data_IF_095369062445
#
_entry.id   IF_095369062445
#
_cell.length_a   1.000
_cell.length_b   1.000
_cell.length_c   1.000
_cell.angle_alpha   90.00
_cell.angle_beta   90.00
_cell.angle_gamma   90.00
#
_symmetry.space_group_name_H-M   'P 1'
#
loop_
_entity.id
_entity.type
_entity.pdbx_description
1 polymer ?
#
# COMPACT_ATOMS: atom_id res chain seq x y z
N UNK A 1 42.46 -31.22 -2.42
CA UNK A 1 42.13 -30.29 -2.99
C UNK A 1 40.52 -31.19 -3.61
N UNK A 2 39.69 -30.67 -2.49
CA UNK A 2 38.63 -30.93 -1.59
C UNK A 2 37.59 -30.28 -2.71
N UNK A 3 36.67 -31.01 -3.42
CA UNK A 3 35.35 -30.04 -3.99
C UNK A 3 34.14 -30.03 -3.25
N UNK A 4 33.94 -28.63 -2.59
CA UNK A 4 33.45 -28.05 -2.55
C UNK A 4 31.55 -27.93 -2.82
N UNK A 5 30.77 -28.90 -2.59
CA UNK A 5 29.08 -28.89 -3.07
C UNK A 5 28.22 -27.56 -3.46
N UNK A 6 27.60 -27.60 -3.83
CA UNK A 6 26.64 -26.62 -4.61
C UNK A 6 25.45 -26.89 -3.78
N UNK A 7 25.10 -26.52 -2.88
CA UNK A 7 24.19 -25.88 -2.59
C UNK A 7 22.82 -25.11 -3.38
N UNK A 8 22.18 -25.56 -3.68
CA UNK A 8 20.90 -24.85 -4.51
C UNK A 8 20.07 -24.51 -3.39
N UNK A 9 19.72 -22.89 -2.96
CA UNK A 9 18.40 -22.46 -2.14
C UNK A 9 17.48 -22.84 -3.28
N UNK A 10 16.78 -23.79 -2.65
CA UNK A 10 14.73 -23.61 -3.30
C UNK A 10 14.48 -22.76 -2.53
N UNK A 11 13.81 -21.84 -2.22
CA UNK A 11 12.88 -20.57 -1.55
C UNK A 11 11.73 -21.50 -1.53
N UNK A 12 11.35 -21.90 -0.30
CA UNK A 12 10.28 -22.50 0.31
C UNK A 12 9.45 -21.70 0.48
N UNK A 13 8.23 -21.10 -0.07
CA UNK A 13 7.17 -19.96 1.04
C UNK A 13 6.54 -20.74 1.46
N UNK A 14 6.90 -20.78 2.85
CA UNK A 14 5.90 -21.18 3.58
C UNK A 14 4.54 -20.51 4.00
N UNK A 15 3.18 -20.62 3.98
CA UNK A 15 2.48 -20.58 4.43
C UNK A 15 2.45 -21.05 5.87
N UNK A 16 2.46 -20.02 6.71
CA UNK A 16 1.87 -20.01 8.19
C UNK A 16 0.37 -19.75 7.97
N UNK A 17 -0.05 -20.71 8.50
CA UNK A 17 -0.98 -21.18 8.97
C UNK A 17 -1.79 -21.07 10.32
N UNK A 18 -2.04 -19.75 11.17
CA UNK A 18 -1.79 -19.60 12.64
C UNK A 18 -2.76 -20.69 13.17
N UNK A 19 -1.94 -21.77 13.45
CA UNK A 19 -2.75 -22.86 14.49
C UNK A 19 -2.88 -22.60 15.79
N UNK A 20 -3.85 -22.54 16.53
CA UNK A 20 -3.51 -22.13 17.73
C UNK A 20 -2.98 -22.89 18.69
N UNK A 21 -2.10 -22.85 19.59
CA UNK A 21 -0.98 -23.18 20.26
C UNK A 21 -0.93 -22.21 21.95
N UNK A 22 -1.43 -22.79 22.69
CA UNK A 22 -1.93 -23.11 24.24
C UNK A 22 -0.70 -22.65 25.17
N UNK A 23 0.09 -22.14 25.64
CA UNK A 23 1.36 -21.68 26.46
C UNK A 23 1.08 -22.73 27.70
N UNK A 24 1.65 -23.22 27.99
CA UNK A 24 2.03 -24.09 29.25
C UNK A 24 2.55 -23.09 30.34
N UNK A 25 2.59 -23.51 31.53
CA UNK A 25 2.65 -22.76 32.80
C UNK A 25 4.08 -22.79 33.00
N UNK A 26 4.59 -21.61 33.50
CA UNK A 26 5.86 -21.70 34.38
C UNK A 26 5.75 -20.72 35.71
N UNK A 27 5.53 -20.56 36.51
CA UNK A 27 6.30 -19.20 37.70
C UNK A 27 7.22 -19.09 38.16
N UNK A 28 7.21 -17.46 38.18
CA UNK A 28 8.69 -16.95 38.47
C UNK A 28 7.99 -15.64 39.56
N UNK A 29 7.44 -15.68 40.76
CA UNK A 29 7.39 -14.79 41.63
C UNK A 29 7.21 -13.07 40.99
N UNK A 30 6.01 -12.66 41.18
CA UNK A 30 5.66 -11.08 42.43
C UNK A 30 6.44 -10.25 42.48
N UNK A 31 6.73 -9.16 41.49
CA UNK A 31 6.74 -7.85 42.20
C UNK A 31 5.66 -6.64 41.70
N UNK A 32 4.81 -6.58 42.94
CA UNK A 32 3.72 -5.56 42.49
C UNK A 32 3.82 -4.28 42.11
N UNK A 33 3.83 -3.96 41.15
CA UNK A 33 2.88 -2.60 40.95
C UNK A 33 2.02 -2.30 40.20
N UNK A 34 1.01 -2.21 40.86
CA UNK A 34 -0.59 -1.47 40.79
C UNK A 34 -0.50 -0.56 39.36
N UNK A 35 -0.56 -0.88 38.54
CA UNK A 35 -1.07 -0.21 37.16
C UNK A 35 -2.31 -0.38 37.47
N UNK A 36 -3.18 0.23 37.54
CA UNK A 36 -4.81 0.34 37.40
C UNK A 36 -5.22 0.34 35.86
N UNK A 37 -5.63 -0.61 34.95
CA UNK A 37 -6.03 -0.79 33.83
C UNK A 37 -7.39 -0.12 33.96
N UNK A 38 -7.48 0.93 33.15
CA UNK A 38 -8.92 1.42 32.65
C UNK A 38 -10.05 0.46 32.39
N UNK A 39 -10.79 0.03 33.79
CA UNK A 39 -12.18 -0.26 33.33
C UNK A 39 -12.52 0.35 31.92
N UNK A 40 -12.51 -0.07 31.09
CA UNK A 40 -13.51 0.41 29.92
C UNK A 40 -15.03 -0.11 30.08
N UNK A 41 -15.83 1.09 30.48
CA UNK A 41 -17.28 0.73 31.17
C UNK A 41 -17.75 -0.34 29.82
N UNK A 42 -18.24 -1.07 30.07
CA UNK A 42 -18.91 -2.38 28.98
C UNK A 42 -20.23 -1.48 28.83
N UNK A 43 -20.43 0.11 27.97
CA UNK A 43 -21.70 0.21 27.66
C UNK A 43 -22.54 -0.51 26.67
N UNK A 44 -24.04 -0.86 27.41
CA UNK A 44 -25.00 -1.58 26.61
C UNK A 44 -25.34 -0.46 25.39
N UNK A 45 -24.69 -0.40 24.55
CA UNK A 45 -25.17 0.11 23.40
C UNK A 45 -25.42 -0.70 21.67
N UNK A 46 -26.80 -0.93 21.64
CA UNK A 46 -27.36 -1.21 20.69
C UNK A 46 -27.15 -0.92 19.12
N UNK A 47 -27.02 -0.87 18.35
CA UNK A 47 -27.13 0.42 17.15
C UNK A 47 -28.00 1.18 17.37
N UNK A 48 -27.98 2.69 17.27
CA UNK A 48 -29.10 3.58 17.62
C UNK A 48 -29.50 3.35 16.29
N UNK A 49 -30.99 2.52 15.93
CA UNK A 49 -31.58 2.90 14.58
C UNK A 49 -31.94 3.93 14.21
N UNK A 50 -31.27 4.97 14.40
CA UNK A 50 -31.60 6.36 13.93
C UNK A 50 -30.63 6.73 13.14
N UNK A 51 -29.09 6.25 13.05
CA UNK A 51 -27.79 6.28 12.58
C UNK A 51 -28.07 5.62 11.11
N UNK A 52 -27.99 4.34 11.66
CA UNK A 52 -28.66 3.07 10.28
C UNK A 52 -28.62 3.83 9.23
N UNK A 53 -27.80 3.30 7.94
CA UNK A 53 -27.84 3.87 6.82
C UNK A 53 -27.76 2.90 5.58
N UNK A 54 -28.69 2.70 4.63
CA UNK A 54 -28.38 2.08 3.32
C UNK A 54 -28.21 2.58 2.25
N UNK A 55 -26.50 2.10 2.03
CA UNK A 55 -25.76 2.57 1.28
C UNK A 55 -26.33 2.47 -0.05
N UNK A 56 -27.06 1.64 -0.57
CA UNK A 56 -27.61 1.49 -1.89
C UNK A 56 -28.95 2.55 -2.02
N UNK A 57 -29.24 3.17 -1.29
CA UNK A 57 -30.57 4.29 -1.45
C UNK A 57 -30.45 5.42 -0.89
N UNK A 58 -29.09 5.85 -0.21
CA UNK A 58 -29.10 7.20 0.41
C UNK A 58 -28.36 7.96 -1.35
N UNK A 59 -28.72 9.39 -1.07
CA UNK A 59 -28.19 10.23 -2.19
C UNK A 59 -27.33 10.47 -1.56
N UNK A 60 -26.18 10.85 -2.25
CA UNK A 60 -24.97 11.95 -1.66
C UNK A 60 -25.04 12.98 -2.69
N UNK A 61 -25.05 14.10 -2.02
CA UNK A 61 -25.41 15.62 -2.05
C UNK A 61 -24.21 16.48 -2.85
N UNK A 62 -22.95 16.09 -2.05
CA UNK A 62 -21.86 16.25 -2.42
C UNK A 62 -20.67 15.41 -1.87
N UNK A 63 -19.45 15.80 -2.47
CA UNK A 63 -18.50 15.51 -1.76
C UNK A 63 -17.64 16.33 -0.91
N UNK A 64 -16.93 16.56 0.03
CA UNK A 64 -16.06 17.45 0.74
C UNK A 64 -14.75 16.52 1.09
N UNK A 65 -13.80 17.29 1.40
CA UNK A 65 -12.44 16.97 1.98
C UNK A 65 -12.21 17.20 3.24
N UNK A 66 -11.39 16.25 3.71
CA UNK A 66 -10.90 16.63 5.15
C UNK A 66 -9.84 17.34 5.12
N UNK A 67 -9.42 18.39 5.27
CA UNK A 67 -8.99 19.76 5.57
C UNK A 67 -7.98 19.75 6.50
N UNK A 68 -8.29 19.01 7.79
CA UNK A 68 -7.11 19.55 9.24
C UNK A 68 -5.80 18.48 8.47
N UNK A 69 -4.75 18.64 9.38
CA UNK A 69 -3.81 17.92 9.17
C UNK A 69 -3.76 16.99 9.86
N UNK A 70 -3.77 16.80 10.99
CA UNK A 70 -4.60 15.92 12.20
C UNK A 70 -5.46 14.93 12.06
N UNK A 71 -6.59 15.14 11.03
CA UNK A 71 -7.58 14.90 10.97
C UNK A 71 -8.29 14.94 11.37
N UNK A 72 -10.12 14.17 11.38
CA UNK A 72 -11.24 14.82 12.28
C UNK A 72 -11.91 14.04 13.02
N UNK A 73 -12.32 13.94 13.84
CA UNK A 73 -13.25 12.95 14.53
C UNK A 73 -14.53 13.02 13.57
N UNK A 74 -15.17 11.29 14.14
CA UNK A 74 -16.47 11.15 12.85
C UNK A 74 -17.18 10.76 14.47
N UNK A 75 -18.55 11.79 14.59
CA UNK A 75 -19.29 12.08 15.83
C UNK A 75 -20.31 11.12 15.54
N UNK A 76 -21.47 10.60 16.36
CA UNK A 76 -22.88 10.29 16.85
C UNK A 76 -23.79 11.00 16.52
N UNK A 77 -23.49 12.54 17.03
CA UNK A 77 -24.29 12.96 16.83
C UNK A 77 -23.86 14.86 16.31
N UNK A 78 -24.78 16.00 16.16
CA UNK A 78 -24.12 17.14 16.07
C UNK A 78 -23.87 17.91 16.92
N UNK A 79 -22.96 17.50 17.95
CA UNK A 79 -22.34 18.10 18.86
C UNK A 79 -20.62 17.58 19.27
N UNK A 80 -20.15 18.43 19.68
CA UNK A 80 -18.75 18.62 20.46
C UNK A 80 -18.14 17.51 21.14
N UNK A 81 -19.54 17.47 22.13
CA UNK A 81 -19.49 16.43 23.26
C UNK A 81 -20.31 14.96 22.63
N UNK A 82 -20.89 14.86 21.50
CA UNK A 82 -20.80 13.62 20.90
C UNK A 82 -19.83 12.60 20.73
N UNK A 83 -20.70 11.25 21.11
CA UNK A 83 -19.76 9.83 21.08
C UNK A 83 -18.42 10.39 19.91
N UNK A 84 -17.16 9.95 19.72
CA UNK A 84 -16.43 9.36 18.91
C UNK A 84 -16.57 8.18 18.49
N UNK A 85 -16.88 8.08 16.83
CA UNK A 85 -17.43 6.56 16.75
C UNK A 85 -16.10 6.17 15.44
N UNK A 86 -15.14 7.03 14.99
CA UNK A 86 -13.92 6.74 14.19
C UNK A 86 -13.39 8.12 13.83
N UNK A 87 -12.35 7.99 13.05
CA UNK A 87 -11.57 9.34 12.68
C UNK A 87 -11.81 9.47 11.20
N UNK A 88 -11.63 10.79 10.69
CA UNK A 88 -11.26 10.62 9.17
C UNK A 88 -9.87 11.46 8.81
N UNK A 89 -8.98 10.76 8.20
CA UNK A 89 -7.92 11.17 7.52
C UNK A 89 -7.86 12.75 6.77
N UNK A 90 -6.74 13.14 7.14
CA UNK A 90 -6.62 14.49 6.11
C UNK A 90 -6.24 13.89 4.70
N UNK A 91 -7.16 14.60 3.80
CA UNK A 91 -7.40 14.50 2.34
C UNK A 91 -8.49 13.40 2.29
N UNK A 92 -9.39 12.95 2.97
CA UNK A 92 -10.38 11.93 3.06
C UNK A 92 -11.54 12.88 2.34
N UNK A 93 -11.95 11.77 1.52
CA UNK A 93 -13.18 12.01 0.50
C UNK A 93 -14.32 11.90 1.30
N UNK A 94 -15.41 12.70 1.91
CA UNK A 94 -16.33 12.02 2.64
C UNK A 94 -17.59 12.08 1.80
N UNK A 95 -18.22 11.60 1.56
CA UNK A 95 -19.68 11.38 0.74
C UNK A 95 -20.65 12.24 1.81
N UNK A 96 -21.25 13.24 1.83
CA UNK A 96 -22.10 13.91 2.50
C UNK A 96 -23.70 13.83 2.12
N UNK A 97 -24.10 13.32 3.02
CA UNK A 97 -25.99 12.81 2.81
C UNK A 97 -26.86 13.40 3.38
N UNK A 98 -26.50 14.88 4.22
CA UNK A 98 -27.16 15.74 4.41
C UNK A 98 -26.81 16.90 5.27
N UNK A 99 -26.73 18.37 5.17
CA UNK A 99 -26.61 19.42 5.34
C UNK A 99 -27.54 20.10 6.31
N UNK A 100 -26.78 20.06 7.39
CA UNK A 100 -27.41 20.81 8.95
C UNK A 100 -26.65 21.68 9.19
N UNK A 101 -26.39 22.98 8.53
CA UNK A 101 -25.63 24.23 9.10
C UNK A 101 -24.55 24.24 9.35
N UNK A 102 -24.05 24.05 10.85
CA UNK A 102 -22.57 24.36 10.99
C UNK A 102 -21.62 22.76 11.23
N UNK A 103 -23.04 21.43 11.04
CA UNK A 103 -22.81 20.07 10.85
C UNK A 103 -23.03 19.84 9.37
N UNK A 104 -22.38 18.63 8.90
CA UNK A 104 -22.81 17.84 7.66
C UNK A 104 -22.59 16.32 8.41
N UNK A 105 -23.60 15.58 8.12
CA UNK A 105 -23.78 14.16 7.78
C UNK A 105 -23.67 13.06 6.65
N UNK A 106 -22.19 12.51 6.71
CA UNK A 106 -21.42 12.06 6.03
C UNK A 106 -21.72 10.28 5.77
N UNK A 107 -21.74 10.03 4.89
CA UNK A 107 -21.35 7.97 5.03
C UNK A 107 -20.26 7.96 5.61
N UNK A 108 -20.41 6.74 6.63
CA UNK A 108 -19.59 6.19 7.68
C UNK A 108 -19.57 4.88 7.98
N UNK A 109 -18.45 4.55 7.67
CA UNK A 109 -18.22 2.52 8.10
C UNK A 109 -18.43 2.42 9.51
N UNK A 110 -18.63 2.54 10.68
CA UNK A 110 -18.61 1.98 11.56
C UNK A 110 -18.84 0.66 12.09
N UNK A 111 -18.04 0.55 13.19
CA UNK A 111 -17.63 -1.02 13.77
C UNK A 111 -18.48 -0.91 15.38
N UNK A 112 -18.93 -1.57 15.61
CA UNK A 112 -19.73 -1.17 16.70
C UNK A 112 -19.35 -2.97 18.02
N UNK A 113 -19.22 -3.06 18.93
CA UNK A 113 -18.92 -4.40 19.52
C UNK A 113 -19.89 -3.80 21.07
N UNK A 114 -20.84 -4.97 21.20
CA UNK A 114 -21.73 -5.18 22.05
C UNK A 114 -22.19 -6.57 21.92
N UNK A 115 -22.60 -6.48 23.92
CA UNK A 115 -23.26 -7.91 24.31
C UNK A 115 -24.65 -7.83 24.36
N UNK A 116 -24.86 -9.06 23.79
CA UNK A 116 -26.74 -8.88 23.82
C UNK A 116 -27.23 -10.07 25.19
N UNK A 117 -28.53 -9.75 25.44
CA UNK A 117 -28.80 -9.82 26.87
C UNK A 117 -28.72 -11.59 27.21
N UNK A 118 -28.39 -12.35 26.02
CA UNK A 118 -27.60 -14.07 25.93
C UNK A 118 -26.50 -13.71 26.44
N UNK A 119 -25.71 -12.94 26.50
CA UNK A 119 -24.14 -12.98 27.02
C UNK A 119 -23.39 -12.71 25.66
N UNK A 120 -23.41 -13.18 24.26
CA UNK A 120 -23.31 -13.09 22.91
C UNK A 120 -22.52 -11.96 23.03
N UNK A 121 -21.40 -11.86 22.54
CA UNK A 121 -20.15 -10.85 21.67
C UNK A 121 -20.73 -10.91 20.22
N UNK A 122 -21.18 -9.66 19.99
CA UNK A 122 -21.10 -9.58 18.91
C UNK A 122 -20.46 -8.10 18.19
N UNK A 123 -19.85 -8.53 17.07
CA UNK A 123 -19.11 -7.48 16.39
C UNK A 123 -19.38 -7.00 15.26
N UNK A 124 -20.13 -6.13 14.69
CA UNK A 124 -20.90 -5.69 13.40
C UNK A 124 -19.95 -4.58 13.00
N UNK A 125 -20.19 -4.44 11.73
CA UNK A 125 -20.00 -3.11 10.92
C UNK A 125 -21.35 -2.88 9.97
N UNK A 126 -21.14 -1.71 10.01
CA UNK A 126 -22.76 -0.99 8.99
C UNK A 126 -22.26 0.26 8.42
N UNK A 127 -23.41 0.56 7.63
CA UNK A 127 -22.73 1.92 7.23
C UNK A 127 -23.92 2.68 8.05
N UNK A 128 -23.38 4.02 8.96
CA UNK A 128 -24.02 4.91 9.36
C UNK A 128 -23.91 6.08 8.97
N UNK A 129 -24.78 7.10 9.24
CA UNK A 129 -24.76 8.08 8.73
C UNK A 129 -24.30 8.82 10.46
N UNK A 130 -22.99 9.63 9.98
CA UNK A 130 -21.82 10.43 11.22
C UNK A 130 -21.80 11.59 10.88
N UNK A 131 -21.60 12.59 12.22
CA UNK A 131 -21.09 13.85 11.81
C UNK A 131 -20.47 14.19 11.76
N UNK A 132 -19.68 15.37 11.03
CA UNK A 132 -18.18 16.13 11.10
C UNK A 132 -18.92 18.01 10.94
N UNK A 133 -17.85 18.29 11.86
CA UNK A 133 -17.89 19.74 11.57
C UNK A 133 -17.68 20.72 10.00
N UNK A 134 -18.36 21.27 9.76
CA UNK A 134 -18.57 21.53 8.28
C UNK A 134 -17.09 22.52 8.15
N UNK A 135 -16.80 23.51 9.08
CA UNK A 135 -15.42 24.43 8.72
C UNK A 135 -13.87 23.74 9.18
N UNK A 136 -14.26 22.02 9.29
CA UNK A 136 -13.07 21.34 9.50
C UNK A 136 -13.53 20.50 7.85
N UNK A 137 -13.67 20.45 6.81
CA UNK A 137 -13.92 20.23 5.46
C UNK A 137 -13.76 20.98 4.97
N UNK A 138 -13.64 20.81 3.84
CA UNK A 138 -13.36 22.16 2.28
C UNK A 138 -13.41 21.01 1.10
N UNK A 139 -12.96 21.88 -0.32
CA UNK A 139 -12.34 21.79 -1.31
C UNK A 139 -11.09 20.57 -1.34
N UNK A 140 -10.97 20.02 -2.78
CA UNK A 140 -9.76 19.35 -2.94
C UNK A 140 -8.74 20.30 -3.20
N UNK A 141 -8.64 21.69 -3.66
CA UNK A 141 -7.83 22.86 -3.91
C UNK A 141 -7.46 23.42 -2.02
N UNK A 142 -8.16 22.83 -1.25
CA UNK A 142 -7.56 23.33 0.20
C UNK A 142 -6.54 22.09 0.41
N UNK A 143 -6.39 20.67 0.03
CA UNK A 143 -5.68 19.90 0.27
C UNK A 143 -4.49 20.57 -0.11
N UNK A 144 -3.38 20.91 0.40
CA UNK A 144 -1.98 21.17 0.26
C UNK A 144 -0.70 20.12 0.66
N UNK A 145 -0.32 19.57 0.30
CA UNK A 145 0.60 18.74 0.78
C UNK A 145 1.98 19.47 0.80
N UNK A 146 3.03 19.29 2.36
CA UNK A 146 4.15 19.71 2.44
C UNK A 146 4.69 19.00 1.99
N UNK A 147 6.83 19.73 2.16
CA UNK A 147 7.43 18.66 2.19
C UNK A 147 7.69 17.72 2.94
N UNK A 148 7.24 17.87 4.14
CA UNK A 148 6.89 17.13 5.40
C UNK A 148 5.91 15.89 5.12
N UNK A 149 5.27 16.01 4.69
CA UNK A 149 4.26 14.79 4.31
C UNK A 149 4.91 13.91 2.80
N UNK A 150 5.61 14.42 2.11
CA UNK A 150 5.94 13.50 1.09
C UNK A 150 7.11 12.24 1.52
N UNK A 151 7.91 12.30 2.38
CA UNK A 151 8.70 11.53 3.13
C UNK A 151 8.53 10.92 4.30
N UNK A 152 7.52 10.26 4.27
CA UNK A 152 7.19 9.92 5.70
C UNK A 152 7.00 7.81 5.14
N UNK A 153 7.23 7.38 5.67
CA UNK A 153 7.31 6.33 5.49
C UNK A 153 6.51 5.18 7.30
N UNK A 154 6.02 3.90 6.70
CA UNK A 154 5.33 3.40 7.58
C UNK A 154 6.29 2.14 7.63
N UNK A 155 7.05 1.71 6.72
CA UNK A 155 8.11 0.43 6.87
C UNK A 155 9.58 0.75 5.71
N UNK A 156 10.32 -0.18 6.27
CA UNK A 156 11.68 0.10 5.52
C UNK A 156 12.20 -1.23 5.41
N UNK A 157 12.85 -2.38 4.10
CA UNK A 157 13.43 -3.31 4.27
C UNK A 157 15.08 -2.92 3.14
N UNK A 158 15.63 -2.78 4.35
CA UNK A 158 17.65 -2.82 3.68
C UNK A 158 18.01 -3.89 4.19
N UNK A 159 18.47 -4.52 3.14
CA UNK A 159 19.70 -5.62 3.00
C UNK A 159 18.91 -7.31 3.83
N UNK A 160 17.28 -7.20 3.53
CA UNK A 160 16.26 -8.01 4.24
C UNK A 160 16.48 -8.16 5.41
N UNK A 161 16.45 -6.44 6.33
CA UNK A 161 16.09 -6.42 7.32
C UNK A 161 15.09 -5.33 7.24
N UNK A 162 13.41 -5.64 8.20
CA UNK A 162 12.80 -4.98 7.79
C UNK A 162 12.80 -4.16 9.31
N UNK A 163 11.84 -2.93 9.36
CA UNK A 163 11.46 -1.82 10.58
C UNK A 163 10.04 -1.85 10.26
N UNK A 164 9.43 -1.65 10.90
CA UNK A 164 7.81 -1.16 10.56
C UNK A 164 7.62 0.00 11.83
N UNK A 165 7.18 1.08 11.38
CA UNK A 165 6.67 2.59 12.18
C UNK A 165 5.31 2.89 12.34
N UNK A 166 4.75 2.39 13.19
CA UNK A 166 3.38 2.46 13.25
C UNK A 166 2.98 3.68 13.21
N UNK A 167 3.65 5.11 13.79
CA UNK A 167 3.29 6.29 13.69
C UNK A 167 3.99 7.05 12.42
N UNK A 168 4.20 6.58 11.81
CA UNK A 168 5.26 6.67 10.31
C UNK A 168 6.57 7.31 11.10
N UNK A 169 7.93 7.52 10.04
CA UNK A 169 8.80 8.00 10.53
C UNK A 169 9.28 9.02 9.22
N UNK A 170 10.20 10.04 9.27
CA UNK A 170 10.70 10.74 8.25
C UNK A 170 11.47 9.99 7.90
N UNK A 171 11.29 9.71 6.48
CA UNK A 171 12.89 8.99 5.56
C UNK A 171 13.79 9.98 5.28
N UNK A 172 14.76 9.91 6.13
CA UNK A 172 16.01 10.61 5.64
C UNK A 172 17.43 10.75 5.19
N UNK A 173 17.34 9.15 4.88
CA UNK A 173 18.22 8.73 3.73
C UNK A 173 17.84 7.80 2.76
N UNK A 174 18.45 7.85 1.58
CA UNK A 174 17.98 6.71 0.15
C UNK A 174 17.60 7.24 -0.83
N UNK A 175 16.53 8.30 -0.17
CA UNK A 175 15.64 8.73 -1.21
C UNK A 175 14.33 10.18 -0.46
N UNK A 176 14.52 11.35 -1.32
CA UNK A 176 14.17 12.11 -0.86
C UNK A 176 13.05 12.61 -1.91
N UNK A 177 11.93 12.78 -1.55
CA UNK A 177 11.38 13.17 -2.52
C UNK A 177 11.09 14.59 -2.28
N UNK A 178 10.46 15.54 -3.72
CA UNK A 178 10.36 16.99 -3.40
C UNK A 178 9.02 17.50 -4.11
N UNK A 179 8.69 18.76 -3.00
CA UNK A 179 7.69 19.06 -4.16
C UNK A 179 7.75 20.22 -4.89
N UNK A 180 7.38 19.76 -6.47
CA UNK A 180 7.52 20.86 -7.76
C UNK A 180 6.88 21.77 -7.95
N UNK A 181 6.71 22.99 -8.05
CA UNK A 181 5.81 23.09 -8.82
C UNK A 181 5.49 22.94 -10.69
N UNK A 182 4.24 23.61 -11.16
CA UNK A 182 4.52 22.64 -12.51
C UNK A 182 5.29 23.21 -13.12
N UNK A 183 5.56 24.40 -13.45
CA UNK A 183 7.10 25.61 -14.32
C UNK A 183 8.17 24.65 -13.71
N UNK A 184 8.63 23.76 -12.64
CA UNK A 184 9.67 23.55 -12.68
C UNK A 184 9.52 21.52 -13.39
N UNK A 185 8.11 21.63 -13.28
CA UNK A 185 8.17 20.07 -13.75
C UNK A 185 7.94 20.29 -15.56
N UNK A 186 7.43 21.24 -15.87
CA UNK A 186 7.35 21.15 -17.32
C UNK A 186 8.99 21.95 -17.81
N UNK A 187 9.63 22.37 -17.17
CA UNK A 187 11.51 22.80 -17.47
C UNK A 187 11.99 21.34 -17.93
N UNK A 188 11.81 21.07 -16.61
CA UNK A 188 12.59 19.18 -16.67
C UNK A 188 12.02 18.25 -17.41
N UNK A 189 10.77 18.64 -18.34
CA UNK A 189 10.04 17.29 -19.25
C UNK A 189 11.06 17.40 -20.28
N UNK A 190 11.93 17.99 -20.71
CA UNK A 190 13.11 18.23 -21.33
C UNK A 190 14.36 17.30 -21.29
N UNK A 191 14.58 16.92 -19.99
CA UNK A 191 15.67 16.56 -18.91
C UNK A 191 14.88 15.04 -18.77
N UNK A 192 14.47 14.70 -19.41
CA UNK A 192 13.75 13.76 -18.87
C UNK A 192 15.18 12.03 -19.80
N UNK A 193 15.31 11.23 -18.84
CA UNK A 193 16.63 10.31 -19.48
C UNK A 193 16.23 9.05 -19.81
N UNK A 194 16.19 8.73 -20.51
CA UNK A 194 15.53 7.01 -20.92
C UNK A 194 16.88 5.97 -21.28
N UNK A 195 17.27 5.32 -20.75
CA UNK A 195 18.44 4.44 -21.01
C UNK A 195 18.00 3.44 -21.77
N UNK A 196 16.61 3.39 -21.96
CA UNK A 196 16.01 1.54 -22.74
C UNK A 196 15.81 2.00 -24.03
N UNK A 197 16.91 0.83 -24.79
CA UNK A 197 17.04 0.59 -26.14
C UNK A 197 15.55 -0.27 -26.36
N UNK A 198 14.26 0.24 -26.60
CA UNK A 198 13.05 -0.30 -27.30
C UNK A 198 13.34 -1.53 -28.74
N UNK A 199 14.23 -1.70 -28.38
CA UNK A 199 14.29 -2.71 -30.12
C UNK A 199 13.42 -3.96 -30.09
N UNK A 200 11.98 -4.17 -29.63
CA UNK A 200 11.37 -4.83 -29.22
C UNK A 200 11.16 -5.92 -30.73
N UNK A 201 11.31 -5.11 -31.88
CA UNK A 201 10.77 -5.96 -33.59
C UNK A 201 12.24 -6.71 -33.65
N UNK A 202 13.23 -6.98 -32.89
CA UNK A 202 14.67 -8.03 -32.59
C UNK A 202 14.06 -8.70 -32.04
N UNK A 203 14.01 -9.07 -31.25
CA UNK A 203 13.39 -9.93 -29.93
C UNK A 203 12.17 -10.17 -30.15
N UNK A 204 11.73 -10.90 -31.08
CA UNK A 204 9.99 -11.11 -31.04
C UNK A 204 9.56 -12.53 -30.64
N UNK A 205 8.89 -12.34 -29.43
CA UNK A 205 7.98 -13.75 -28.98
C UNK A 205 7.44 -14.45 -30.35
N UNK A 206 7.81 -15.93 -29.96
CA UNK A 206 7.09 -17.07 -31.02
C UNK A 206 6.49 -18.05 -30.32
N UNK A 207 5.12 -18.34 -30.44
CA UNK A 207 4.91 -20.01 -30.02
C UNK A 207 4.75 -19.01 -28.13
N UNK A 208 4.40 -18.58 -27.60
CA UNK A 208 4.96 -18.29 -26.41
C UNK A 208 6.01 -18.23 -25.54
N UNK A 209 7.57 -18.10 -26.63
CA UNK A 209 8.62 -18.43 -25.94
C UNK A 209 9.65 -16.65 -26.60
N UNK A 210 9.77 -16.22 -25.59
CA UNK A 210 10.97 -15.25 -25.73
C UNK A 210 12.13 -15.72 -25.40
N UNK A 211 13.42 -15.92 -26.92
CA UNK A 211 14.50 -16.04 -26.81
C UNK A 211 15.38 -14.74 -26.52
N UNK A 212 16.04 -14.63 -25.58
CA UNK A 212 16.76 -13.77 -25.40
C UNK A 212 18.46 -14.09 -25.51
N UNK A 213 19.12 -13.37 -27.20
CA UNK A 213 20.32 -13.91 -27.29
C UNK A 213 21.71 -13.18 -26.47
N UNK A 214 22.52 -14.15 -25.89
CA UNK A 214 23.36 -13.53 -24.84
C UNK A 214 24.83 -14.50 -25.89
N UNK A 215 26.17 -13.87 -25.19
CA UNK A 215 27.21 -14.39 -25.40
C UNK A 215 27.28 -15.96 -25.09
N UNK A 216 27.11 -16.27 -24.29
CA UNK A 216 27.27 -17.83 -23.74
C UNK A 216 26.23 -18.47 -24.65
N UNK A 217 24.90 -18.50 -24.27
CA UNK A 217 23.92 -19.10 -24.63
C UNK A 217 22.24 -18.79 -24.94
N UNK A 218 21.79 -18.74 -25.83
CA UNK A 218 20.76 -18.16 -25.44
C UNK A 218 19.58 -18.47 -24.38
N UNK A 219 19.08 -17.57 -24.04
CA UNK A 219 17.91 -17.74 -22.84
C UNK A 219 16.62 -17.89 -23.63
N UNK A 220 15.82 -19.13 -23.36
CA UNK A 220 14.16 -19.30 -23.27
C UNK A 220 13.18 -18.81 -22.27
N UNK A 221 12.60 -17.89 -22.20
CA UNK A 221 11.82 -17.23 -21.31
C UNK A 221 10.59 -17.97 -22.02
N UNK A 222 9.59 -18.84 -20.94
CA UNK A 222 8.39 -19.58 -22.10
C UNK A 222 7.43 -18.88 -21.27
N UNK A 223 6.63 -18.27 -21.68
CA UNK A 223 4.94 -18.00 -21.02
C UNK A 223 4.46 -19.36 -20.89
N UNK A 224 3.49 -19.36 -19.86
CA UNK A 224 2.74 -20.56 -18.81
C UNK A 224 1.09 -19.83 -18.98
N UNK A 225 0.32 -20.40 -19.92
CA UNK A 225 -1.14 -20.25 -20.37
C UNK A 225 -1.48 -20.39 -18.93
N UNK A 226 -2.60 -20.04 -18.25
CA UNK A 226 -3.20 -20.09 -16.60
C UNK A 226 -4.30 -19.28 -16.44
N UNK A 227 -5.23 -19.49 -15.93
CA UNK A 227 -5.75 -18.17 -14.99
C UNK A 227 -5.28 -18.05 -13.93
N UNK A 228 -4.74 -18.67 -12.53
CA UNK A 228 -4.43 -17.83 -11.65
C UNK A 228 -3.31 -18.14 -11.11
N UNK A 229 -2.39 -19.30 -12.18
CA UNK A 229 -1.25 -19.65 -12.47
C UNK A 229 -0.47 -18.71 -13.61
N UNK A 230 -0.92 -18.42 -14.27
CA UNK A 230 -0.36 -17.59 -15.48
C UNK A 230 1.15 -17.09 -15.08
N UNK A 231 1.82 -16.62 -16.31
CA UNK A 231 2.60 -15.83 -16.23
C UNK A 231 3.30 -15.63 -17.88
N UNK A 232 3.30 -14.69 -18.26
CA UNK A 232 3.41 -14.08 -19.38
C UNK A 232 4.47 -13.05 -19.03
N UNK A 233 5.13 -13.80 -20.27
CA UNK A 233 7.06 -12.43 -20.39
C UNK A 233 6.84 -11.64 -21.56
N UNK A 234 6.90 -10.11 -21.31
CA UNK A 234 7.17 -9.44 -22.42
C UNK A 234 8.58 -8.84 -22.40
N UNK A 235 8.87 -8.87 -23.27
CA UNK A 235 10.49 -7.85 -23.88
C UNK A 235 10.29 -6.67 -24.02
N UNK A 236 11.05 -5.96 -23.40
CA UNK A 236 10.82 -4.36 -23.35
C UNK A 236 11.52 -3.69 -24.43
N UNK A 237 13.02 -4.06 -23.90
CA UNK A 237 14.80 -3.82 -24.91
C UNK A 237 15.38 -3.89 -23.86
N UNK A 238 16.25 -2.97 -24.31
CA UNK A 238 17.90 -3.62 -23.49
C UNK A 238 18.59 -1.92 -22.84
N UNK A 239 19.07 -2.42 -22.26
CA UNK A 239 20.01 -1.22 -21.13
C UNK A 239 21.39 -1.28 -21.29
N UNK A 240 22.38 -1.25 -22.16
CA UNK A 240 23.49 -1.43 -22.72
C UNK A 240 24.56 -0.87 -21.86
N UNK A 241 24.81 -0.09 -20.85
CA UNK A 241 25.78 0.17 -20.12
C UNK A 241 25.53 -0.58 -19.01
N UNK A 242 24.79 -1.38 -18.80
CA UNK A 242 24.09 -2.33 -17.60
C UNK A 242 24.39 -3.79 -17.92
N UNK A 243 24.82 -3.71 -19.69
CA UNK A 243 24.91 -5.27 -20.66
C UNK A 243 23.26 -5.82 -19.78
N UNK A 244 22.34 -5.18 -19.82
CA UNK A 244 21.16 -6.36 -19.73
C UNK A 244 19.72 -5.88 -20.20
N UNK A 245 19.40 -7.35 -20.69
CA UNK A 245 17.49 -7.07 -21.05
C UNK A 245 16.82 -6.74 -20.06
N UNK A 246 15.80 -5.94 -20.54
CA UNK A 246 14.66 -5.82 -19.79
C UNK A 246 13.16 -6.48 -20.00
N UNK A 247 12.93 -6.92 -19.09
CA UNK A 247 11.89 -8.56 -19.41
C UNK A 247 10.93 -7.89 -18.20
N UNK A 248 9.53 -7.78 -18.95
CA UNK A 248 8.07 -7.37 -17.82
C UNK A 248 7.69 -8.88 -17.72
N UNK A 249 7.07 -9.63 -15.97
CA UNK A 249 6.31 -10.26 -16.11
C UNK A 249 5.08 -10.16 -15.69
N UNK A 250 4.22 -10.46 -16.12
CA UNK A 250 2.57 -10.54 -15.89
C UNK A 250 2.17 -11.94 -14.84
N UNK A 251 1.63 -11.74 -13.62
CA UNK A 251 0.94 -12.63 -13.29
C UNK A 251 -0.89 -12.88 -12.96
N UNK A 252 -0.85 -13.77 -12.72
CA UNK A 252 -2.15 -13.38 -11.50
C UNK A 252 -2.23 -12.15 -10.56
N UNK A 253 -2.81 -11.09 -10.76
CA UNK A 253 -2.95 -9.54 -9.90
C UNK A 253 -1.55 -9.33 -9.36
N UNK A 254 -0.56 -9.60 -10.14
CA UNK A 254 0.60 -8.79 -10.05
C UNK A 254 1.47 -8.74 -11.24
N UNK A 255 2.46 -8.21 -11.03
CA UNK A 255 3.33 -7.84 -12.51
C UNK A 255 5.00 -7.31 -11.84
N UNK A 256 6.06 -7.59 -12.66
CA UNK A 256 7.18 -7.15 -12.34
C UNK A 256 7.97 -6.70 -13.39
N UNK A 257 9.32 -6.67 -13.07
CA UNK A 257 10.14 -6.29 -14.22
C UNK A 257 11.65 -6.99 -14.19
N UNK A 258 12.12 -7.41 -14.67
CA UNK A 258 13.01 -8.50 -14.43
C UNK A 258 14.59 -8.10 -15.40
N UNK A 259 15.62 -7.95 -14.55
CA UNK A 259 17.09 -7.98 -15.35
C UNK A 259 17.66 -9.40 -15.77
N UNK A 260 17.67 -8.94 -16.90
CA UNK A 260 18.52 -10.55 -17.99
C UNK A 260 19.72 -9.92 -18.17
N UNK A 261 20.93 -10.93 -17.74
CA UNK A 261 22.55 -10.07 -18.10
C UNK A 261 22.70 -10.47 -19.83
N UNK A 262 23.41 -9.76 -20.37
CA UNK A 262 23.26 -10.15 -21.97
C UNK A 262 24.50 -11.14 -22.10
N UNK A 263 25.18 -11.62 -21.09
CA UNK A 263 26.42 -12.19 -20.92
C UNK A 263 26.18 -13.57 -20.78
N UNK A 264 25.71 -14.09 -19.61
CA UNK A 264 25.46 -15.08 -18.87
C UNK A 264 23.86 -15.78 -18.98
N UNK A 265 23.06 -15.22 -19.33
CA UNK A 265 21.57 -15.23 -19.64
C UNK A 265 20.81 -15.28 -17.86
N UNK A 266 21.61 -15.06 -16.88
CA UNK A 266 20.75 -15.02 -15.53
C UNK A 266 20.22 -13.59 -15.64
N UNK A 267 18.95 -14.21 -14.40
CA UNK A 267 18.11 -13.06 -13.84
C UNK A 267 19.35 -12.38 -12.76
N UNK A 268 19.27 -11.11 -12.89
CA UNK A 268 20.17 -10.72 -11.69
C UNK A 268 19.37 -9.72 -11.43
N UNK A 269 18.29 -8.93 -11.53
CA UNK A 269 17.65 -7.88 -10.44
C UNK A 269 15.61 -8.37 -10.72
N UNK A 270 14.78 -8.54 -10.18
CA UNK A 270 13.27 -7.80 -9.83
C UNK A 270 12.79 -7.11 -9.49
N UNK A 271 12.11 -6.13 -10.09
CA UNK A 271 11.61 -4.89 -9.54
C UNK A 271 10.11 -5.40 -9.67
N UNK A 272 9.47 -4.56 -8.71
CA UNK A 272 7.84 -4.12 -8.56
C UNK A 272 7.21 -3.63 -10.19
N UNK A 273 7.78 -2.53 -10.16
CA UNK A 273 7.38 -1.97 -11.52
C UNK A 273 9.10 -1.29 -12.19
N UNK A 274 8.44 -0.44 -13.10
CA UNK A 274 9.55 0.33 -14.26
C UNK A 274 10.82 0.44 -13.51
N UNK A 275 11.65 -0.11 -13.78
CA UNK A 275 13.29 0.47 -13.66
C UNK A 275 13.77 1.73 -14.26
N UNK A 276 13.50 2.90 -13.15
CA UNK A 276 13.75 4.09 -13.98
C UNK A 276 15.10 4.38 -13.15
N UNK A 277 16.43 4.57 -13.83
CA UNK A 277 17.62 4.66 -14.41
C UNK A 277 18.03 6.33 -13.92
N UNK A 278 18.66 6.94 -12.68
CA UNK A 278 19.13 7.72 -11.99
C UNK A 278 20.21 8.37 -13.61
N UNK A 279 20.07 9.90 -14.21
CA UNK A 279 20.85 10.41 -15.50
C UNK A 279 22.16 10.23 -15.22
N UNK A 280 23.05 9.96 -13.98
CA UNK A 280 24.19 9.90 -13.76
C UNK A 280 24.65 8.18 -13.45
N UNK A 281 23.37 7.31 -13.76
CA UNK A 281 23.26 6.36 -14.32
C UNK A 281 24.00 5.24 -12.45
N UNK A 282 23.99 6.38 -11.82
CA UNK A 282 24.32 5.22 -10.53
C UNK A 282 23.59 4.70 -9.39
N UNK A 283 22.08 4.80 -9.91
CA UNK A 283 21.31 4.06 -8.98
C UNK A 283 20.09 3.86 -9.89
N UNK A 284 18.88 3.10 -9.77
CA UNK A 284 17.68 2.41 -10.12
C UNK A 284 16.85 2.94 -9.08
N UNK A 285 15.59 3.55 -9.31
CA UNK A 285 14.55 3.17 -8.59
C UNK A 285 13.00 2.52 -9.15
N UNK A 286 12.21 1.70 -8.62
CA UNK A 286 11.16 1.41 -8.96
C UNK A 286 10.05 1.98 -8.02
N UNK A 287 9.23 2.63 -8.36
CA UNK A 287 8.10 2.76 -7.59
C UNK A 287 6.56 2.28 -8.59
N UNK A 288 6.00 1.56 -7.13
CA UNK A 288 4.81 0.68 -7.34
C UNK A 288 3.64 1.24 -6.60
N UNK A 289 2.44 1.43 -6.81
CA UNK A 289 1.33 1.76 -5.98
C UNK A 289 0.61 0.52 -5.82
N UNK A 290 0.47 -0.19 -4.79
CA UNK A 290 -0.43 -1.01 -4.07
C UNK A 290 -1.95 -0.17 -3.99
N UNK A 291 -2.85 -1.23 -5.31
CA UNK A 291 -4.23 -0.30 -5.06
C UNK A 291 -5.05 -1.11 -3.64
N UNK A 292 -4.66 -2.08 -2.75
CA UNK A 292 -5.09 -2.36 -2.21
C UNK A 292 -4.53 -2.24 -0.51
N UNK A 293 -3.78 -1.36 -0.70
CA UNK A 293 -3.16 -0.29 0.39
C UNK A 293 -4.20 0.88 0.65
N UNK A 294 -5.24 0.74 1.23
CA UNK A 294 -6.48 1.56 1.81
C UNK A 294 -5.18 2.51 3.09
N UNK A 295 -4.86 3.43 2.56
CA UNK A 295 -4.29 4.54 3.75
C UNK A 295 -5.39 4.99 4.41
#
# INVERSE_FOLDING_TARGET
>A
METLPRTGYAILIAFALFGCHTPQKEKATSDTVTVATPILKETKNQIPKTNSLDYDRIKVIRQVFVIMKQGIPLREATSEQANILGHAEYGEMLDVVEDLGDWIAVRGRIGRNYVKDDGTRVESSGWEKVYVARNETGTLDEIQLTQSDLNMITSTNINQKSDFFEKGKPLTTHLRLELINQSVFETQKSNIVDFLLADTNVIIKKNGITTLPTANKPVKIKDKPGEEDREEYKYFGQIEHLNQYLVEGSYYESHDFKFFDKTSGKETQVFADYPHISSNRKNIISIYGNPYDST
#
